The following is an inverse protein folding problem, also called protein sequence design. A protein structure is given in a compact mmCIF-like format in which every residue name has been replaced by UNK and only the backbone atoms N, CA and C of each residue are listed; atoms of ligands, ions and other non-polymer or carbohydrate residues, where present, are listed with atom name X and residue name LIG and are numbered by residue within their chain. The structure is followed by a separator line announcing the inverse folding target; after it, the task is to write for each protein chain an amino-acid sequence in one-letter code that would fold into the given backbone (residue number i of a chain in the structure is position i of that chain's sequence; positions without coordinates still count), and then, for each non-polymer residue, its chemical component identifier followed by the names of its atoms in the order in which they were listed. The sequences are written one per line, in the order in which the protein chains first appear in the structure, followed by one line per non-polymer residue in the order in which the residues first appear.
data_IF_368427845419
#
_entry.id   IF_368427845419
#
_cell.length_a   1.000
_cell.length_b   1.000
_cell.length_c   1.000
_cell.angle_alpha   90.00
_cell.angle_beta   90.00
_cell.angle_gamma   90.00
#
_symmetry.space_group_name_H-M   'P 1'
#
loop_
_entity.id
_entity.type
_entity.pdbx_description
1 polymer ?
#
# COMPACT_ATOMS: atom_id res chain seq x y z
N UNK A 1 4.58 4.00 -8.55
CA UNK A 1 3.28 5.01 -9.16
C UNK A 1 3.14 6.00 -8.39
N UNK A 2 2.79 6.81 -9.11
CA UNK A 2 1.88 8.39 -8.39
C UNK A 2 0.54 7.99 -8.60
N UNK A 3 -0.54 8.79 -7.01
CA UNK A 3 -1.46 8.74 -7.61
C UNK A 3 -2.47 9.35 -8.55
N UNK A 4 -1.55 10.64 -8.83
CA UNK A 4 -2.41 11.26 -10.13
C UNK A 4 -2.48 10.24 -11.15
N UNK A 5 -1.41 9.50 -11.35
CA UNK A 5 -1.13 8.61 -12.66
C UNK A 5 -2.24 7.77 -12.62
N UNK A 6 -3.09 7.13 -11.79
CA UNK A 6 -4.14 5.82 -11.84
C UNK A 6 -4.77 6.39 -13.03
N UNK A 7 -5.05 6.96 -13.58
CA UNK A 7 -5.98 7.82 -14.78
C UNK A 7 -5.35 6.89 -15.95
N UNK A 8 -4.00 6.47 -16.26
CA UNK A 8 -3.01 6.51 -17.21
C UNK A 8 -3.29 4.82 -17.05
N UNK A 9 -3.80 4.22 -15.87
CA UNK A 9 -3.63 2.50 -16.14
C UNK A 9 -4.97 1.84 -17.00
N UNK A 10 -4.38 0.74 -17.75
CA UNK A 10 -5.77 -0.08 -18.17
C UNK A 10 -6.98 -0.03 -17.51
N UNK A 11 -8.01 0.26 -17.16
CA UNK A 11 -9.29 0.00 -16.63
C UNK A 11 -9.66 -1.30 -16.66
N UNK A 12 -9.48 -2.22 -17.79
CA UNK A 12 -9.97 -3.41 -17.97
C UNK A 12 -9.18 -4.48 -17.19
N UNK A 13 -7.91 -4.07 -16.88
CA UNK A 13 -6.93 -4.95 -16.21
C UNK A 13 -7.10 -5.00 -14.53
N UNK A 14 -7.07 -6.21 -13.97
CA UNK A 14 -6.98 -5.85 -12.32
C UNK A 14 -5.32 -5.52 -12.06
N UNK A 15 -5.53 -3.92 -11.62
CA UNK A 15 -4.57 -3.70 -10.62
C UNK A 15 -4.76 -3.67 -9.39
N UNK A 16 -3.47 -4.42 -8.74
CA UNK A 16 -2.99 -4.58 -7.19
C UNK A 16 -1.98 -4.13 -6.43
N UNK A 17 -2.73 -3.43 -5.25
CA UNK A 17 -1.58 -2.48 -4.42
C UNK A 17 -1.17 -3.13 -3.05
N UNK A 18 -0.52 -3.08 -2.26
CA UNK A 18 -0.14 -2.75 -1.46
C UNK A 18 -0.52 -1.89 -0.67
N UNK A 19 -2.04 -2.32 0.58
CA UNK A 19 -2.43 -1.33 1.16
C UNK A 19 -2.02 -1.80 2.91
N UNK A 20 -1.90 -0.86 3.46
CA UNK A 20 -1.88 -0.50 5.16
C UNK A 20 -2.15 0.19 5.69
N UNK A 21 -2.75 -0.30 6.74
CA UNK A 21 -3.42 0.70 7.98
C UNK A 21 -2.44 0.76 9.76
N UNK A 22 -2.71 2.30 9.57
CA UNK A 22 -1.72 2.04 11.25
C UNK A 22 -3.03 1.67 12.21
N UNK A 23 -1.32 0.87 13.48
CA UNK A 23 -1.81 0.30 13.87
C UNK A 23 -2.42 1.15 15.61
N UNK A 24 -2.21 2.35 15.30
CA UNK A 24 -2.40 3.45 16.51
C UNK A 24 -2.49 4.69 15.94
N UNK A 25 -2.92 5.73 16.72
CA UNK A 25 -2.67 7.64 16.68
C UNK A 25 -1.16 7.35 16.52
N UNK A 26 -0.74 8.49 15.56
CA UNK A 26 0.74 8.57 16.19
C UNK A 26 1.79 8.12 15.65
N UNK A 27 1.54 6.52 14.91
CA UNK A 27 2.32 5.48 14.35
C UNK A 27 3.29 6.27 14.32
N UNK A 28 4.75 5.37 14.27
CA UNK A 28 6.15 5.99 13.83
C UNK A 28 5.93 6.27 12.38
N UNK A 29 5.39 5.34 11.57
CA UNK A 29 6.03 5.44 10.23
C UNK A 29 4.98 6.51 9.25
N UNK A 30 3.84 7.06 10.11
CA UNK A 30 3.19 8.32 9.65
C UNK A 30 2.73 8.92 10.78
N UNK A 31 3.84 9.80 11.13
CA UNK A 31 3.74 10.62 12.60
C UNK A 31 2.31 11.80 12.06
N UNK A 32 1.13 12.18 13.18
CA UNK A 32 0.06 12.94 13.13
C UNK A 32 -1.13 11.85 12.68
N UNK A 33 -0.95 10.58 12.12
CA UNK A 33 -1.83 9.78 11.72
C UNK A 33 -2.90 9.63 12.74
N UNK A 34 -4.05 9.33 12.33
CA UNK A 34 -5.10 8.42 13.13
C UNK A 34 -5.09 7.20 12.86
N UNK A 35 -5.61 6.76 13.73
CA UNK A 35 -5.61 5.12 14.18
C UNK A 35 -6.46 4.85 13.49
N UNK A 36 -5.70 3.65 12.98
CA UNK A 36 -6.41 3.00 11.43
C UNK A 36 -6.68 3.48 10.20
N UNK A 37 -5.53 4.58 10.47
CA UNK A 37 -5.48 5.65 8.92
C UNK A 37 -4.61 4.68 7.67
N UNK A 38 -5.08 4.87 6.44
CA UNK A 38 -5.03 3.85 5.74
C UNK A 38 -3.43 4.65 4.54
N UNK A 39 -2.64 3.55 4.08
CA UNK A 39 -1.80 4.29 3.24
C UNK A 39 -1.71 3.11 2.44
N UNK A 40 -0.95 3.71 0.89
CA UNK A 40 -0.42 2.45 0.28
C UNK A 40 1.40 2.61 0.46
N UNK A 41 1.60 1.50 0.27
CA UNK A 41 3.14 1.23 0.16
C UNK A 41 3.77 1.58 -1.01
N UNK A 42 4.97 2.82 -1.05
CA UNK A 42 5.36 2.92 -1.86
C UNK A 42 6.97 2.34 -2.27
N UNK A 43 6.76 1.68 -3.57
CA UNK A 43 7.72 0.61 -3.89
C UNK A 43 9.17 1.28 -3.76
N UNK A 44 9.72 2.24 -3.49
CA UNK A 44 11.19 2.67 -3.47
C UNK A 44 11.18 2.72 -2.16
N UNK A 45 10.40 3.41 -1.04
CA UNK A 45 10.99 3.67 0.11
C UNK A 45 10.38 2.44 1.17
N UNK A 46 9.62 1.38 0.39
CA UNK A 46 8.76 0.58 1.34
C UNK A 46 8.30 0.97 2.59
N UNK A 47 7.54 2.24 2.33
CA UNK A 47 7.36 2.67 3.83
C UNK A 47 5.33 3.38 3.19
N UNK A 48 4.80 4.02 4.24
CA UNK A 48 3.64 4.05 3.88
C UNK A 48 3.42 5.37 3.15
N UNK A 49 2.70 5.56 2.20
CA UNK A 49 2.37 6.76 1.36
C UNK A 49 1.07 7.18 0.76
N UNK A 50 0.35 8.38 0.87
CA UNK A 50 -0.63 8.66 0.39
C UNK A 50 -0.43 9.04 -1.32
N UNK A 51 0.45 9.43 -1.66
CA UNK A 51 0.70 9.66 -2.58
C UNK A 51 1.49 9.05 -4.34
N UNK A 52 2.39 8.02 -3.27
CA UNK A 52 3.47 6.99 -4.02
C UNK A 52 2.94 5.42 -3.76
N UNK A 53 2.81 4.84 -4.70
CA UNK A 53 2.36 3.06 -4.69
C UNK A 53 3.16 2.09 -5.70
N UNK A 54 3.58 1.38 -5.26
CA UNK A 54 3.77 -0.07 -6.05
C UNK A 54 2.59 -0.29 -6.71
N UNK A 55 2.29 -0.86 -7.85
CA UNK A 55 0.97 -1.88 -8.43
C UNK A 55 1.54 -2.82 -9.06
N UNK A 56 0.39 -3.77 -8.78
CA UNK A 56 1.27 -5.03 -9.67
C UNK A 56 -0.04 -5.61 -10.41
N UNK A 57 -0.01 -6.37 -11.51
CA UNK A 57 -0.79 -7.12 -12.17
C UNK A 57 -1.82 -8.11 -11.56
N UNK A 58 -1.34 -8.96 -10.50
CA UNK A 58 -2.29 -10.08 -9.47
C UNK A 58 -1.81 -9.60 -8.45
N UNK A 59 -2.57 -10.59 -7.54
CA UNK A 59 -2.75 -10.49 -6.17
C UNK A 59 -1.32 -11.43 -5.79
N UNK A 60 -0.94 -12.72 -6.74
CA UNK A 60 0.12 -13.17 -6.72
C UNK A 60 1.45 -12.84 -6.37
N UNK A 61 1.47 -12.03 -7.50
CA UNK A 61 2.81 -10.99 -7.43
C UNK A 61 2.93 -9.71 -6.22
N UNK A 62 1.74 -9.21 -5.92
CA UNK A 62 1.79 -8.66 -4.77
C UNK A 62 2.17 -9.45 -3.77
N UNK A 63 2.13 -10.29 -3.24
CA UNK A 63 2.31 -11.17 -2.59
C UNK A 63 3.61 -11.95 -2.53
N UNK A 64 4.06 -11.78 -3.89
CA UNK A 64 5.64 -12.86 -3.97
C UNK A 64 6.37 -11.38 -3.47
N UNK A 65 6.35 -9.58 -4.19
CA UNK A 65 6.86 -8.73 -3.44
C UNK A 65 6.92 -8.65 -2.11
N UNK A 66 5.91 -8.73 -1.48
CA UNK A 66 6.14 -8.75 0.19
C UNK A 66 6.94 -9.83 0.23
N UNK A 67 6.51 -10.95 0.13
CA UNK A 67 7.43 -11.65 0.71
C UNK A 67 9.17 -11.12 0.45
N UNK A 68 9.69 -11.08 -0.73
CA UNK A 68 10.51 -10.70 -1.67
C UNK A 68 11.38 -9.27 -0.59
N UNK A 69 10.81 -8.49 0.26
CA UNK A 69 11.04 -7.28 1.27
C UNK A 69 10.52 -7.26 2.87
N UNK A 70 10.14 -8.40 2.76
CA UNK A 70 9.48 -8.87 4.17
C UNK A 70 10.32 -8.05 5.43
N UNK A 71 11.57 -8.31 5.34
CA UNK A 71 12.67 -7.34 6.23
C UNK A 71 12.55 -5.60 6.59
N UNK A 72 12.61 -5.16 5.50
CA UNK A 72 12.09 -3.69 5.19
C UNK A 72 10.88 -3.35 5.26
N UNK A 73 10.19 -3.90 5.06
CA UNK A 73 8.70 -4.05 5.67
C UNK A 73 8.30 -3.48 6.68
N UNK A 74 8.26 -4.52 7.42
CA UNK A 74 8.41 -4.88 8.56
C UNK A 74 9.31 -3.87 9.51
N UNK A 75 10.52 -3.25 8.89
CA UNK A 75 11.12 -2.42 9.32
C UNK A 75 10.72 -1.03 9.59
N UNK A 76 10.38 -0.74 8.06
CA UNK A 76 9.48 0.45 7.70
C UNK A 76 8.24 0.67 8.29
N UNK A 77 7.21 -0.49 9.17
CA UNK A 77 5.86 -0.06 8.98
C UNK A 77 5.77 -1.33 10.61
N UNK A 78 6.91 -1.58 11.59
CA UNK A 78 6.22 -1.63 12.58
C UNK A 78 5.13 -1.53 13.02
N UNK A 79 4.32 -3.47 13.35
CA UNK A 79 3.02 -3.71 13.77
C UNK A 79 2.34 -3.21 13.12
N UNK A 80 1.99 -3.16 11.59
CA UNK A 80 1.28 -2.57 11.19
C UNK A 80 0.47 -3.96 10.13
N UNK A 81 -0.79 -3.77 9.72
CA UNK A 81 -1.15 -4.59 9.43
C UNK A 81 -1.24 -4.09 7.63
N UNK A 82 -0.73 -5.27 6.85
CA UNK A 82 -0.01 -4.96 5.48
C UNK A 82 -1.00 -6.41 4.74
N UNK A 83 -1.94 -6.03 3.45
CA UNK A 83 -2.44 -6.39 3.04
C UNK A 83 -2.60 -6.15 1.41
N UNK A 84 -2.52 -7.24 0.27
CA UNK A 84 -3.02 -6.78 -1.24
C UNK A 84 -3.90 -6.74 -1.45
N UNK A 85 -4.44 -5.66 -1.99
CA UNK A 85 -6.21 -5.17 -2.30
C UNK A 85 -6.16 -4.78 -4.34
N UNK A 86 -7.17 -5.21 -4.11
CA UNK A 86 -7.64 -4.26 -5.86
C UNK A 86 -7.65 -3.18 -5.73
N UNK A 87 -6.92 -2.33 -6.89
CA UNK A 87 -6.64 -0.82 -6.99
C UNK A 87 -7.93 0.16 -6.55
N UNK A 88 -9.09 -0.24 -7.89
CA UNK A 88 -10.45 -0.22 -8.10
C UNK A 88 -11.03 0.12 -6.29
N UNK A 89 -11.04 -1.27 -5.71
CA UNK A 89 -11.80 -0.97 -4.50
C UNK A 89 -11.54 -0.27 -3.69
N UNK A 90 -9.93 -0.11 -3.35
CA UNK A 90 -9.25 0.75 -2.50
C UNK A 90 -9.33 2.50 -3.14
N UNK A 91 -9.24 2.74 -3.97
CA UNK A 91 -9.77 4.26 -4.68
C UNK A 91 -11.56 4.61 -4.33
N UNK A 92 -12.16 3.71 -4.17
CA UNK A 92 -13.70 3.68 -3.54
C UNK A 92 -13.68 3.47 -2.08
N UNK A 93 -12.72 3.04 -1.23
CA UNK A 93 -12.62 3.33 -0.25
C UNK A 93 -13.52 1.75 0.41
N UNK A 94 -13.43 0.50 -0.42
CA UNK A 94 -13.81 -0.51 0.26
C UNK A 94 -12.95 -1.52 0.59
N UNK A 95 -11.50 -1.23 0.15
CA UNK A 95 -10.47 -2.06 1.08
C UNK A 95 -9.96 -2.09 2.36
#
# INVERSE_FOLDING_TARGET
MLKSEVNALDPRRPHWVLAVEAPGRNWCAAPGCRAHARFLVDEISKAPSRSRFAVFGSRAECLTWVMAHRLELNAHMPGARMRPVPLADWLLGLG
#
